data_IF_661905665434
#
_entry.id   IF_661905665434
#
_cell.length_a   1.000
_cell.length_b   1.000
_cell.length_c   1.000
_cell.angle_alpha   90.00
_cell.angle_beta   90.00
_cell.angle_gamma   90.00
#
_symmetry.space_group_name_H-M   'P 1'
#
loop_
_entity.id
_entity.type
_entity.pdbx_description
1 polymer ?
#
# COMPACT_ATOMS: atom_id res chain seq x y z
N UNK A 1 -2.97 13.84 2.79
CA UNK A 1 -2.41 13.11 1.81
C UNK A 1 -1.26 12.61 2.33
N UNK A 2 -1.22 11.26 2.09
CA UNK A 2 -0.22 10.47 2.52
C UNK A 2 0.03 9.11 2.07
N UNK A 3 0.81 8.67 1.71
CA UNK A 3 1.20 7.04 1.42
C UNK A 3 1.04 6.28 3.01
N UNK A 4 0.52 5.11 2.21
CA UNK A 4 0.01 4.22 3.45
C UNK A 4 0.34 2.26 2.81
N UNK A 5 0.80 1.81 4.06
CA UNK A 5 1.14 0.50 3.67
C UNK A 5 0.29 -0.46 4.39
N UNK A 6 -0.47 -1.55 4.00
CA UNK A 6 -1.27 -2.71 4.80
C UNK A 6 0.45 -4.22 4.71
N UNK A 7 0.29 -4.49 5.60
CA UNK A 7 1.06 -5.40 5.59
C UNK A 7 -0.21 -6.85 5.16
N UNK A 8 0.48 -7.83 4.19
CA UNK A 8 -0.49 -8.75 3.66
C UNK A 8 -0.22 -10.14 4.42
N UNK A 9 1.42 -10.46 4.74
CA UNK A 9 2.03 -11.46 5.23
C UNK A 9 2.92 -11.14 5.38
N UNK A 10 3.98 -12.02 5.99
CA UNK A 10 5.64 -11.80 6.41
C UNK A 10 6.22 -11.67 4.81
N UNK A 11 5.96 -11.56 3.78
CA UNK A 11 6.59 -11.32 2.74
C UNK A 11 6.08 -10.02 1.60
N UNK A 12 5.02 -10.04 1.85
CA UNK A 12 4.13 -8.62 0.83
C UNK A 12 3.43 -7.89 1.82
N UNK A 13 3.81 -6.66 0.79
CA UNK A 13 3.21 -5.11 1.53
C UNK A 13 2.72 -4.56 0.41
N UNK A 14 0.90 -3.74 0.90
CA UNK A 14 0.40 -3.20 -0.50
C UNK A 14 1.21 -1.39 0.19
N UNK A 15 1.14 -0.73 -1.09
CA UNK A 15 1.55 0.21 -0.95
C UNK A 15 0.69 1.05 -1.56
N UNK A 16 -0.06 2.44 -1.04
CA UNK A 16 -0.91 3.08 -2.10
C UNK A 16 -0.94 4.71 -1.07
N UNK A 17 -1.63 5.70 -2.14
CA UNK A 17 -2.02 6.80 -2.18
C UNK A 17 -3.59 7.12 -1.28
N UNK A 18 -3.58 7.32 -0.43
CA UNK A 18 -5.15 7.89 0.37
C UNK A 18 -5.27 9.17 -0.20
N UNK A 19 -6.30 9.07 -0.95
CA UNK A 19 -6.59 10.67 -1.81
C UNK A 19 -8.24 10.81 -1.80
N UNK A 20 -9.25 11.52 -0.62
CA UNK A 20 -10.10 11.89 -0.76
C UNK A 20 -11.34 10.38 -0.96
N UNK A 21 -10.81 9.64 0.40
CA UNK A 21 -11.83 8.74 0.18
C UNK A 21 -11.45 7.15 -0.50
N UNK A 22 -10.13 7.33 -1.60
CA UNK A 22 -10.28 6.61 -2.28
C UNK A 22 -8.82 6.13 -2.02
N UNK A 23 -8.06 4.75 -2.78
CA UNK A 23 -6.79 4.59 -3.07
C UNK A 23 -6.51 4.57 -4.49
N UNK A 24 -5.14 4.85 -4.41
CA UNK A 24 -4.76 5.08 -5.59
C UNK A 24 -2.83 5.03 -5.70
N UNK A 25 -2.29 4.54 -7.05
CA UNK A 25 -1.52 4.41 -6.92
C UNK A 25 -0.94 3.33 -6.15
N UNK A 26 -1.49 1.79 -6.22
CA UNK A 26 -1.70 0.78 -5.51
C UNK A 26 -0.49 -0.46 -6.06
N UNK A 27 0.67 -0.46 -5.21
CA UNK A 27 1.49 -1.34 -5.76
C UNK A 27 1.65 -2.60 -4.99
N UNK A 28 2.03 -3.86 -5.12
CA UNK A 28 2.34 -4.80 -4.24
C UNK A 28 3.88 -4.65 -4.10
N UNK A 29 4.36 -4.65 -2.88
CA UNK A 29 5.76 -4.71 -2.84
C UNK A 29 6.01 -5.96 -2.24
N UNK A 30 7.15 -7.23 -2.42
CA UNK A 30 7.67 -8.00 -1.89
C UNK A 30 8.99 -7.61 -0.84
N UNK A 31 8.72 -7.98 0.14
CA UNK A 31 9.94 -7.58 1.33
C UNK A 31 11.30 -8.65 1.04
N UNK A 32 11.33 -9.33 0.30
CA UNK A 32 12.36 -10.12 0.13
C UNK A 32 13.28 -9.76 -0.29
#
# INVERSE_FOLDING_TARGET
MGWHSIRVNDQYRLCFRWLEGNAYDVEIVDYH
#
